data_IF_322709740578
#
_entry.id   IF_322709740578
#
_cell.length_a   1.000
_cell.length_b   1.000
_cell.length_c   1.000
_cell.angle_alpha   90.00
_cell.angle_beta   90.00
_cell.angle_gamma   90.00
#
_symmetry.space_group_name_H-M   'P 1'
#
loop_
_entity.id
_entity.type
_entity.pdbx_description
1 polymer ?
#
# COMPACT_ATOMS: atom_id res chain seq x y z
N UNK A 1 -11.83 -8.34 -0.46
CA UNK A 1 -10.55 -7.85 0.17
C UNK A 1 -9.47 -6.57 -0.98
N UNK A 2 -9.61 -6.94 -1.84
CA UNK A 2 -9.12 -5.84 -3.13
C UNK A 2 -9.57 -4.00 -2.77
N UNK A 3 -11.13 -4.17 -2.86
CA UNK A 3 -11.86 -3.05 -2.95
C UNK A 3 -11.28 -2.13 -2.10
N UNK A 4 -11.35 -2.77 -0.52
CA UNK A 4 -10.69 -2.35 0.81
C UNK A 4 -9.82 -1.80 0.88
N UNK A 5 -8.53 -2.55 0.30
CA UNK A 5 -6.85 -2.23 -0.33
C UNK A 5 -7.15 -0.81 -0.93
N UNK A 6 -7.54 -1.03 -2.47
CA UNK A 6 -7.48 0.14 -2.97
C UNK A 6 -8.20 1.56 -2.76
N UNK A 7 -9.53 1.66 -1.71
CA UNK A 7 -9.86 2.24 -1.12
C UNK A 7 -9.42 2.89 0.24
N UNK A 8 -8.51 2.38 0.92
CA UNK A 8 -7.39 2.62 1.67
C UNK A 8 -7.03 3.62 1.21
N UNK A 9 -5.88 3.11 -0.17
CA UNK A 9 -4.70 3.79 -0.91
C UNK A 9 -5.36 5.08 -1.18
N UNK A 10 -6.72 5.20 -1.74
CA UNK A 10 -7.36 6.17 -2.14
C UNK A 10 -7.34 7.44 -1.19
N UNK A 11 -7.90 6.60 -0.13
CA UNK A 11 -7.68 7.90 1.60
C UNK A 11 -6.61 8.26 1.61
N UNK A 12 -5.71 7.38 2.11
CA UNK A 12 -4.36 7.95 2.49
C UNK A 12 -3.68 9.03 1.93
N UNK A 13 -4.19 8.73 0.35
CA UNK A 13 -3.47 10.17 -1.08
C UNK A 13 -4.63 11.31 -1.04
N UNK A 14 -6.25 11.06 -0.58
CA UNK A 14 -6.58 11.84 -0.19
C UNK A 14 -6.25 12.85 1.02
N UNK A 15 -5.60 12.31 2.28
CA UNK A 15 -4.87 12.83 2.77
C UNK A 15 -3.98 13.55 3.18
N UNK A 16 -3.08 13.43 2.06
CA UNK A 16 -1.82 14.43 1.66
C UNK A 16 -2.53 15.75 0.79
N UNK A 17 -3.56 15.70 0.44
CA UNK A 17 -3.87 16.85 -0.32
C UNK A 17 -5.23 17.73 0.70
N UNK A 18 -5.63 16.78 2.00
CA UNK A 18 -6.70 17.81 2.55
C UNK A 18 -5.86 18.01 4.18
N UNK A 19 -6.47 18.14 5.17
CA UNK A 19 -6.17 18.00 6.66
C UNK A 19 -7.56 17.00 7.15
N UNK A 20 -7.38 16.35 6.22
CA UNK A 20 -8.51 14.43 6.63
C UNK A 20 -7.69 13.94 7.26
N UNK A 21 -8.17 12.53 8.52
CA UNK A 21 -7.30 11.62 8.79
C UNK A 21 -6.44 10.66 8.10
N UNK A 22 -5.42 11.08 8.79
CA UNK A 22 -4.66 9.16 7.73
C UNK A 22 -5.45 8.14 8.52
N UNK A 23 -5.72 7.02 6.95
CA UNK A 23 -6.32 5.49 7.77
C UNK A 23 -5.30 4.96 8.41
N UNK A 24 -5.64 4.48 9.39
CA UNK A 24 -5.31 3.32 10.34
C UNK A 24 -4.56 2.16 9.44
N UNK A 25 -3.34 1.66 9.96
CA UNK A 25 -2.97 0.16 9.26
C UNK A 25 -2.33 0.31 7.92
N UNK A 26 -1.40 1.52 8.33
CA UNK A 26 -0.97 1.87 6.58
C UNK A 26 0.66 2.20 6.77
N UNK A 27 1.23 3.07 8.04
CA UNK A 27 1.97 3.77 8.15
C UNK A 27 2.86 3.24 9.64
N UNK A 28 2.08 2.52 10.21
CA UNK A 28 2.62 2.44 11.61
C UNK A 28 3.71 1.13 11.57
N UNK A 29 4.53 0.34 12.71
CA UNK A 29 5.28 -0.04 12.41
C UNK A 29 4.74 -1.89 12.13
N UNK A 30 4.98 -2.75 11.53
CA UNK A 30 4.39 -3.88 11.12
C UNK A 30 2.93 -3.90 10.34
N UNK A 31 2.74 -2.76 9.83
CA UNK A 31 0.98 -2.23 9.18
C UNK A 31 1.29 -3.53 7.98
N UNK A 32 1.96 -3.54 7.10
CA UNK A 32 2.32 -4.75 6.12
C UNK A 32 1.88 -5.79 6.59
N UNK A 33 1.48 -6.07 7.95
CA UNK A 33 1.51 -7.32 8.28
C UNK A 33 0.33 -7.53 8.66
N UNK A 34 -0.61 -6.24 9.34
CA UNK A 34 -1.60 -6.40 9.73
C UNK A 34 -3.05 -5.55 8.64
N UNK A 35 -2.75 -5.07 7.66
CA UNK A 35 -3.66 -4.68 6.78
C UNK A 35 -4.09 -5.62 6.00
N UNK A 36 -5.79 -5.57 5.45
CA UNK A 36 -6.31 -6.44 4.64
C UNK A 36 -5.44 -7.12 4.04
N UNK A 37 -4.40 -6.64 2.96
CA UNK A 37 -3.87 -7.24 1.68
C UNK A 37 -2.98 -8.16 2.27
N UNK A 38 -2.30 -7.77 2.96
CA UNK A 38 -1.20 -8.63 4.05
C UNK A 38 -2.03 -9.77 4.85
N UNK A 39 -3.05 -9.88 5.36
CA UNK A 39 -3.58 -10.92 6.16
C UNK A 39 -4.08 -12.02 4.83
N UNK A 40 -4.74 -11.20 3.95
CA UNK A 40 -4.92 -12.32 2.89
C UNK A 40 -4.05 -12.69 2.39
N UNK A 41 -2.65 -11.78 2.04
CA UNK A 41 -1.41 -13.01 1.26
C UNK A 41 -0.84 -13.84 1.82
N UNK A 42 -1.01 -13.70 3.39
CA UNK A 42 -0.46 -14.72 3.97
C UNK A 42 -1.48 -16.08 4.09
N UNK A 43 -2.94 -15.68 3.89
CA UNK A 43 -3.47 -16.55 4.37
C UNK A 43 -3.75 -17.22 2.72
N UNK A 44 -5.16 -16.82 2.05
CA UNK A 44 -5.89 -17.25 0.95
C UNK A 44 -4.85 -16.82 -0.66
N UNK A 45 -4.29 -15.43 -0.24
CA UNK A 45 -3.32 -15.44 -1.19
C UNK A 45 -1.85 -16.14 -1.68
N UNK A 46 -2.08 -17.06 -0.50
CA UNK A 46 -0.69 -18.04 -0.38
C UNK A 46 -1.05 -19.67 -1.02
N UNK A 47 -2.62 -19.69 -0.38
CA UNK A 47 -2.91 -20.95 -1.52
C UNK A 47 -3.26 -20.86 -3.15
N UNK A 48 -3.50 -19.66 -3.39
CA UNK A 48 -3.77 -19.61 -4.73
C UNK A 48 -2.39 -19.10 -5.39
N UNK A 49 -1.31 -18.15 -5.09
CA UNK A 49 0.01 -17.91 -5.96
C UNK A 49 1.14 -18.57 -5.46
N UNK A 50 0.86 -19.31 -4.44
CA UNK A 50 1.76 -19.78 -4.05
C UNK A 50 2.73 -20.44 -4.37
N UNK A 51 1.80 -21.85 -5.66
CA UNK A 51 2.57 -22.48 -6.76
C UNK A 51 3.73 -21.88 -7.11
N UNK A 52 3.47 -20.29 -7.34
CA UNK A 52 4.37 -19.77 -8.42
C UNK A 52 5.51 -18.75 -7.33
N UNK A 53 6.24 -19.03 -6.58
CA UNK A 53 6.97 -18.88 -6.14
C UNK A 53 7.32 -17.51 -6.61
N UNK A 54 7.67 -17.25 -7.42
CA UNK A 54 8.44 -15.94 -8.41
C UNK A 54 7.36 -14.70 -8.35
N UNK A 55 5.96 -15.26 -8.77
CA UNK A 55 5.01 -14.42 -8.71
C UNK A 55 4.24 -14.02 -7.16
N UNK A 56 4.53 -14.87 -6.64
CA UNK A 56 4.17 -14.46 -4.86
C UNK A 56 5.27 -13.74 -4.38
N UNK A 57 6.71 -13.78 -4.47
CA UNK A 57 7.39 -13.19 -3.90
C UNK A 57 7.35 -11.90 -4.60
N UNK A 58 6.90 -11.19 -6.02
CA UNK A 58 6.59 -9.82 -6.56
C UNK A 58 5.90 -9.55 -5.77
N UNK A 59 4.17 -10.25 -5.70
CA UNK A 59 2.93 -9.87 -4.84
C UNK A 59 3.67 -9.07 -3.09
N UNK A 60 4.15 -9.91 -2.69
CA UNK A 60 4.91 -9.36 -1.23
C UNK A 60 5.84 -8.04 -1.50
N UNK A 61 6.78 -8.12 -2.70
CA UNK A 61 7.83 -6.96 -2.38
C UNK A 61 7.17 -5.83 -3.11
N UNK A 62 5.34 -5.89 -3.81
CA UNK A 62 5.20 -4.84 -4.34
C UNK A 62 4.21 -4.09 -2.74
N UNK A 63 3.80 -5.41 -2.33
CA UNK A 63 2.84 -4.81 -1.22
C UNK A 63 3.82 -4.08 0.10
N UNK A 64 5.12 -4.81 0.20
CA UNK A 64 6.26 -4.12 1.52
C UNK A 64 6.60 -3.19 0.63
N UNK A 65 6.14 -2.71 -0.48
CA UNK A 65 7.06 -1.42 -0.83
C UNK A 65 5.92 0.12 -1.06
N UNK A 66 4.52 -0.26 -0.99
CA UNK A 66 3.04 0.26 -0.49
C UNK A 66 3.46 1.26 0.78
N UNK A 67 3.60 -0.02 1.56
CA UNK A 67 4.06 0.26 2.95
C UNK A 67 5.13 1.47 2.99
N UNK A 68 6.00 1.32 2.35
CA UNK A 68 7.16 1.83 2.69
C UNK A 68 6.76 3.56 1.83
N UNK A 69 6.29 3.53 0.80
CA UNK A 69 5.95 4.51 -0.06
C UNK A 69 4.91 5.77 0.95
N UNK A 70 4.04 4.75 1.64
CA UNK A 70 3.17 5.59 2.57
C UNK A 70 3.98 6.03 3.42
N UNK A 71 4.37 5.45 4.29
CA UNK A 71 5.89 6.10 5.44
C UNK A 71 6.45 6.98 4.85
N UNK A 72 7.38 7.34 4.01
CA UNK A 72 7.80 8.46 3.12
C UNK A 72 6.98 9.32 3.04
N UNK A 73 6.04 9.52 2.40
CA UNK A 73 4.50 10.29 2.55
C UNK A 73 4.06 11.05 3.24
N UNK A 74 4.30 10.15 4.59
CA UNK A 74 3.45 10.41 6.01
C UNK A 74 4.59 11.55 6.67
N UNK A 75 6.08 11.15 6.46
CA UNK A 75 7.32 11.84 7.00
C UNK A 75 7.18 13.18 6.66
N UNK A 76 7.35 13.46 5.05
CA UNK A 76 7.63 14.21 4.49
C UNK A 76 5.99 15.73 4.43
N UNK A 77 5.28 14.71 4.98
CA UNK A 77 3.56 15.78 5.30
C UNK A 77 3.92 16.11 6.77
N UNK A 78 4.37 15.40 7.71
CA UNK A 78 4.51 15.98 9.21
C UNK A 78 5.86 16.86 8.98
N UNK A 79 6.94 16.97 8.20
CA UNK A 79 8.10 17.90 7.55
C UNK A 79 7.26 19.01 7.44
N UNK A 80 6.51 19.59 6.63
CA UNK A 80 5.83 20.18 6.18
C UNK A 80 5.99 20.28 4.88
N UNK A 81 7.03 19.15 4.03
CA UNK A 81 7.10 19.43 2.54
C UNK A 81 5.84 18.27 2.05
N UNK A 82 4.54 19.20 1.85
CA UNK A 82 3.80 18.97 1.26
C UNK A 82 4.06 18.75 -0.44
N UNK A 83 5.42 18.77 -1.52
CA UNK A 83 5.39 18.85 -2.52
C UNK A 83 5.77 17.08 -2.70
N UNK A 84 6.75 17.46 -1.75
CA UNK A 84 7.33 15.48 -1.38
C UNK A 84 6.12 14.49 -1.11
N UNK A 85 5.66 14.91 0.21
CA UNK A 85 4.42 14.39 -0.07
C UNK A 85 3.67 13.89 -0.87
N UNK A 86 3.27 14.78 -1.66
CA UNK A 86 2.46 14.84 -2.55
C UNK A 86 3.50 13.56 -4.18
N UNK A 87 4.40 14.18 -4.20
CA UNK A 87 4.66 13.21 -5.40
C UNK A 87 5.23 12.10 -4.62
N UNK A 88 5.57 11.69 -3.27
CA UNK A 88 5.52 10.32 -2.92
C UNK A 88 4.19 9.45 -2.74
N UNK A 89 2.70 10.61 -2.73
CA UNK A 89 1.33 10.10 -3.02
C UNK A 89 1.66 9.41 -4.48
N UNK A 90 1.69 10.21 -5.01
CA UNK A 90 1.40 9.32 -6.86
C UNK A 90 2.77 8.55 -6.85
N UNK A 91 3.43 8.24 -6.36
CA UNK A 91 4.38 7.33 -6.59
C UNK A 91 3.81 5.91 -5.58
N UNK A 92 3.31 6.12 -4.65
CA UNK A 92 1.99 5.13 -3.98
C UNK A 92 0.89 4.82 -5.40
N UNK A 93 0.67 5.48 -5.44
CA UNK A 93 -0.75 5.39 -6.92
C UNK A 93 -0.57 4.43 -7.92
N UNK A 94 1.06 4.42 -8.52
CA UNK A 94 1.30 4.04 -9.50
C UNK A 94 1.83 2.47 -8.98
N UNK A 95 2.58 2.24 -7.64
CA UNK A 95 2.73 1.19 -7.06
C UNK A 95 1.80 0.25 -7.08
N UNK A 96 0.55 0.60 -6.54
CA UNK A 96 -0.81 -0.08 -6.64
C UNK A 96 -1.34 -0.56 -7.88
N UNK A 97 -1.44 0.38 -8.59
CA UNK A 97 -1.55 -0.23 -9.81
C UNK A 97 -1.22 -0.89 -10.72
N UNK A 98 -0.30 -1.44 -10.20
CA UNK A 98 0.84 -2.34 -10.41
C UNK A 98 1.10 -3.45 -9.62
N UNK A 99 0.46 -3.18 -8.38
CA UNK A 99 0.02 -4.70 -7.63
C UNK A 99 -1.23 -5.15 -7.72
N UNK A 100 -2.35 -4.43 -8.86
CA UNK A 100 -3.14 -4.50 -8.82
C UNK A 100 -3.30 -5.72 -10.01
N UNK A 101 -2.45 -5.13 -11.15
CA UNK A 101 -1.86 -5.62 -12.43
C UNK A 101 -2.03 -6.97 -12.22
N UNK A 102 -1.36 -7.56 -11.05
CA UNK A 102 -0.43 -8.54 -10.81
C UNK A 102 -1.72 -9.79 -10.13
N UNK A 103 -2.69 -9.05 -9.31
CA UNK A 103 -3.62 -10.15 -8.64
C UNK A 103 -4.82 -9.91 -9.80
N UNK A 104 -4.85 -9.52 -10.92
CA UNK A 104 -6.08 -9.84 -11.57
C UNK A 104 -5.98 -11.07 -12.83
N UNK A 105 -4.52 -11.33 -12.73
CA UNK A 105 -4.36 -12.62 -13.12
C UNK A 105 -4.22 -14.17 -12.62
#
# INVERSE_FOLDING_TARGET
MIVIHNQRVKSFIGALHSSAPFPALVTEPDAENSCHLGLWLLGEGKLQYGGNAALYRQLQERHARLHALAREAKALYDAGDKKGALQKGMDLERENEKLMALLKQ
#
